data_IF_889667436675
#
_entry.id   IF_889667436675
#
_cell.length_a   1.000
_cell.length_b   1.000
_cell.length_c   1.000
_cell.angle_alpha   90.00
_cell.angle_beta   90.00
_cell.angle_gamma   90.00
#
_symmetry.space_group_name_H-M   'P 1'
#
loop_
_entity.id
_entity.type
_entity.pdbx_description
1 polymer ?
#
# COMPACT_ATOMS: atom_id res chain seq x y z
N UNK A 1 1.12 2.27 13.01
CA UNK A 1 0.34 1.32 11.74
C UNK A 1 -0.56 2.89 11.42
N UNK A 2 -1.22 3.17 12.62
CA UNK A 2 -2.26 4.21 11.67
C UNK A 2 -1.79 5.59 11.25
N UNK A 3 -1.20 5.81 11.97
CA UNK A 3 -0.56 7.60 11.59
C UNK A 3 0.26 6.92 10.67
N UNK A 4 1.25 6.22 10.42
CA UNK A 4 2.33 5.50 9.06
C UNK A 4 1.18 5.38 8.02
N UNK A 5 -0.05 4.63 8.07
CA UNK A 5 -0.60 4.36 6.27
C UNK A 5 -1.03 6.01 6.46
N UNK A 6 -1.97 7.08 7.30
CA UNK A 6 -1.98 8.13 7.21
C UNK A 6 -1.64 9.11 6.24
N UNK A 7 -0.43 9.36 6.74
CA UNK A 7 1.02 9.88 6.10
C UNK A 7 1.25 9.23 4.44
N UNK A 8 1.33 8.17 4.43
CA UNK A 8 1.26 7.21 3.43
C UNK A 8 0.52 7.19 2.30
N UNK A 9 -0.85 7.69 2.79
CA UNK A 9 -2.42 7.94 2.25
C UNK A 9 -1.74 9.44 1.46
N UNK A 10 -1.55 10.41 2.46
CA UNK A 10 -1.47 11.78 1.78
C UNK A 10 -0.40 11.77 0.87
N UNK A 11 0.66 11.45 0.75
CA UNK A 11 1.54 11.56 -0.37
C UNK A 11 1.58 10.58 -1.16
N UNK A 12 1.02 9.24 -1.42
CA UNK A 12 1.33 8.03 -2.25
C UNK A 12 -0.34 8.10 -2.71
N UNK A 13 -1.44 8.66 -2.09
CA UNK A 13 -2.21 8.61 -3.34
C UNK A 13 -2.39 9.24 -4.35
N UNK A 14 -1.82 11.10 -4.60
CA UNK A 14 -1.80 12.11 -5.41
C UNK A 14 -0.86 11.55 -6.77
N UNK A 15 0.79 10.48 -6.20
CA UNK A 15 1.17 9.92 -6.98
C UNK A 15 0.87 8.43 -7.84
N UNK A 16 -0.49 7.84 -6.78
CA UNK A 16 -0.81 6.75 -7.89
C UNK A 16 -1.99 6.84 -8.46
N UNK A 17 -2.63 8.01 -8.46
CA UNK A 17 -3.65 8.54 -9.35
C UNK A 17 -2.92 9.21 -10.58
N UNK A 18 -1.65 9.99 -10.50
CA UNK A 18 -1.13 10.81 -11.64
C UNK A 18 0.28 10.19 -11.72
N UNK A 19 0.40 9.14 -11.64
CA UNK A 19 1.49 8.36 -11.90
C UNK A 19 1.72 8.00 -13.51
N UNK A 20 0.91 8.51 -14.59
CA UNK A 20 1.44 8.14 -15.65
C UNK A 20 1.69 9.79 -16.28
N UNK A 21 1.26 10.83 -15.77
CA UNK A 21 1.39 12.42 -15.91
C UNK A 21 2.60 12.45 -15.18
N UNK A 22 3.27 12.20 -14.15
CA UNK A 22 4.13 12.28 -13.31
C UNK A 22 5.19 11.68 -14.13
N UNK A 23 4.92 10.27 -14.50
CA UNK A 23 6.37 9.28 -15.42
C UNK A 23 6.41 10.15 -16.90
N UNK A 24 5.33 10.68 -17.69
CA UNK A 24 5.61 11.56 -18.62
C UNK A 24 6.13 12.75 -18.88
N UNK A 25 6.06 14.01 -17.59
CA UNK A 25 6.87 14.77 -17.70
C UNK A 25 8.09 14.54 -16.91
N UNK A 26 8.48 13.77 -15.97
CA UNK A 26 9.92 13.27 -15.65
C UNK A 26 10.55 12.92 -17.15
N UNK A 27 10.08 11.57 -17.29
CA UNK A 27 11.26 10.95 -18.55
C UNK A 27 10.74 11.15 -19.44
N UNK A 28 9.88 11.79 -20.02
CA UNK A 28 9.43 11.83 -21.55
C UNK A 28 8.59 10.88 -22.22
N UNK A 29 9.50 9.77 -22.37
CA UNK A 29 9.08 8.23 -22.91
C UNK A 29 8.97 7.67 -21.54
N UNK A 30 7.46 6.80 -21.62
CA UNK A 30 6.79 6.32 -20.88
C UNK A 30 7.05 4.48 -21.08
N UNK A 31 7.98 3.64 -20.39
CA UNK A 31 8.05 2.46 -20.60
C UNK A 31 7.44 1.61 -20.16
N UNK A 32 6.75 0.47 -21.16
CA UNK A 32 5.89 -0.20 -21.14
C UNK A 32 5.33 -0.74 -19.89
N UNK A 33 6.45 -0.93 -18.73
CA UNK A 33 5.89 -1.57 -17.58
C UNK A 33 5.84 -0.88 -16.32
N UNK A 34 6.71 0.27 -16.32
CA UNK A 34 6.84 1.41 -15.53
C UNK A 34 5.43 2.07 -14.53
N UNK A 35 4.31 2.28 -15.02
CA UNK A 35 3.09 2.82 -14.29
C UNK A 35 2.11 1.62 -13.75
N UNK A 36 2.39 0.28 -13.99
CA UNK A 36 1.99 -0.78 -12.85
C UNK A 36 2.91 -0.98 -12.03
N UNK A 37 3.72 -1.04 -12.45
CA UNK A 37 5.38 -1.14 -11.46
C UNK A 37 5.05 -0.59 -10.10
N UNK A 38 5.04 1.01 -10.67
CA UNK A 38 5.32 2.23 -9.59
C UNK A 38 3.48 1.88 -9.05
N UNK A 39 2.15 1.69 -8.92
CA UNK A 39 1.19 1.03 -9.00
C UNK A 39 1.15 0.47 -8.14
N UNK A 40 1.70 -1.11 -8.17
CA UNK A 40 1.50 -2.13 -7.32
C UNK A 40 2.95 -1.30 -6.01
N UNK A 41 4.05 -0.84 -6.54
CA UNK A 41 4.87 -0.60 -5.49
C UNK A 41 3.88 0.42 -4.34
N UNK A 42 3.03 0.88 -4.68
CA UNK A 42 2.38 1.66 -3.85
C UNK A 42 1.56 1.15 -3.02
N UNK A 43 1.18 0.32 -3.44
CA UNK A 43 -0.05 -1.18 -2.93
C UNK A 43 0.79 -2.11 -1.65
N UNK A 44 1.57 -2.39 -2.06
CA UNK A 44 2.89 -2.58 -1.33
C UNK A 44 3.23 -2.12 -0.22
N UNK A 45 3.82 -0.89 -0.17
CA UNK A 45 4.01 0.57 0.71
C UNK A 45 2.90 -0.02 1.84
N UNK A 46 1.85 0.43 1.06
CA UNK A 46 0.83 0.32 1.84
C UNK A 46 0.39 -0.53 2.97
N UNK A 47 0.80 -1.75 2.56
CA UNK A 47 0.70 -3.41 3.36
C UNK A 47 1.98 -3.08 4.62
N UNK A 48 3.11 -2.78 3.90
CA UNK A 48 4.64 -2.55 4.87
C UNK A 48 4.17 -1.63 5.67
N UNK A 49 3.46 -0.15 5.58
CA UNK A 49 3.03 0.36 6.49
C UNK A 49 2.43 0.12 8.00
N UNK A 50 1.20 -0.60 7.42
CA UNK A 50 0.49 -1.34 8.19
C UNK A 50 1.08 -2.28 9.02
N UNK A 51 1.66 -3.12 8.63
CA UNK A 51 2.85 -4.55 8.86
C UNK A 51 3.65 -4.06 10.43
N UNK A 52 4.83 -3.27 9.68
CA UNK A 52 5.85 -2.82 10.44
C UNK A 52 5.43 -2.70 12.03
N UNK A 53 4.73 -2.29 12.40
CA UNK A 53 4.56 -2.01 14.08
C UNK A 53 3.66 -3.44 14.23
N UNK A 54 3.35 -4.54 13.54
CA UNK A 54 2.81 -5.43 13.81
C UNK A 54 4.18 -6.36 14.43
N UNK A 55 5.14 -6.59 13.35
CA UNK A 55 6.30 -7.11 13.33
C UNK A 55 7.40 -6.31 14.87
N UNK A 56 7.00 -4.87 14.96
CA UNK A 56 7.70 -4.69 16.52
C UNK A 56 7.28 -4.61 17.72
N UNK A 57 5.77 -5.30 17.58
CA UNK A 57 5.04 -5.54 18.62
C UNK A 57 5.79 -7.25 19.33
N UNK A 58 5.70 -7.74 17.76
CA UNK A 58 6.20 -9.42 18.24
C UNK A 58 7.44 -9.36 18.92
N UNK A 59 8.39 -8.80 17.95
CA UNK A 59 9.83 -8.42 18.51
C UNK A 59 10.04 -8.18 20.30
N UNK A 60 8.92 -7.29 21.14
CA UNK A 60 8.93 -7.10 21.68
C UNK A 60 8.42 -8.03 22.86
N UNK A 61 7.88 -8.80 22.44
CA UNK A 61 7.75 -9.88 23.19
C UNK A 61 8.67 -11.45 23.29
N UNK A 62 9.99 -10.91 22.51
CA UNK A 62 11.31 -11.92 22.22
C UNK A 62 10.84 -12.85 21.12
N UNK A 63 9.91 -12.74 20.92
CA UNK A 63 9.67 -14.33 19.61
C UNK A 63 9.73 -14.46 18.47
N UNK A 64 10.31 -13.89 18.06
CA UNK A 64 11.17 -13.31 16.38
C UNK A 64 10.94 -14.79 15.98
N UNK A 65 11.59 -16.14 16.62
CA UNK A 65 11.56 -17.01 15.19
C UNK A 65 10.38 -17.94 14.38
N UNK A 66 9.40 -17.56 15.07
CA UNK A 66 8.29 -17.97 14.19
C UNK A 66 7.58 -16.44 13.32
N UNK A 67 7.91 -15.31 13.20
CA UNK A 67 7.51 -14.64 12.43
C UNK A 67 8.81 -14.68 11.08
N UNK A 68 9.66 -14.85 11.58
CA UNK A 68 10.86 -14.61 10.93
C UNK A 68 10.95 -15.82 9.97
N UNK A 69 10.60 -16.87 10.17
CA UNK A 69 10.21 -18.48 9.10
C UNK A 69 8.96 -18.16 8.58
N UNK A 70 7.69 -17.47 9.11
CA UNK A 70 6.38 -17.40 8.19
C UNK A 70 7.26 -16.30 7.25
N UNK A 71 7.70 -15.34 7.12
CA UNK A 71 8.35 -14.04 6.07
C UNK A 71 8.74 -14.61 5.13
N UNK A 72 10.05 -15.33 5.83
CA UNK A 72 11.32 -16.14 4.95
C UNK A 72 10.18 -16.79 3.80
N UNK A 73 9.44 -17.81 4.15
CA UNK A 73 8.66 -19.00 3.28
C UNK A 73 7.93 -18.18 2.61
N UNK A 74 7.44 -16.95 2.88
CA UNK A 74 6.24 -16.45 1.80
C UNK A 74 7.36 -15.34 0.95
N UNK A 75 8.63 -14.88 1.24
CA UNK A 75 9.41 -14.25 0.26
C UNK A 75 10.29 -14.88 -0.60
N UNK A 76 10.55 -16.30 0.05
CA UNK A 76 11.34 -17.25 -0.73
C UNK A 76 10.57 -17.77 -1.50
N UNK A 77 8.84 -17.77 -1.62
CA UNK A 77 7.86 -18.37 -2.62
C UNK A 77 7.90 -17.61 -3.62
N UNK A 78 8.40 -16.02 -3.48
CA UNK A 78 8.06 -15.52 -4.98
C UNK A 78 8.87 -15.42 -5.88
N UNK A 79 10.17 -15.97 -5.70
CA UNK A 79 11.14 -16.29 -6.66
C UNK A 79 10.51 -18.00 -7.42
N UNK A 80 10.11 -18.88 -7.16
CA UNK A 80 9.94 -20.27 -7.59
C UNK A 80 8.34 -19.92 -8.16
N UNK A 81 7.46 -18.65 -8.01
CA UNK A 81 6.45 -18.74 -8.44
C UNK A 81 6.17 -17.87 -9.65
N UNK A 82 6.70 -16.73 -9.38
CA UNK A 82 7.01 -15.45 -10.52
C UNK A 82 8.03 -16.49 -11.34
N UNK A 83 9.04 -17.21 -11.63
CA UNK A 83 9.59 -18.66 -12.63
C UNK A 83 8.42 -19.34 -13.20
N UNK A 84 7.49 -19.93 -12.65
CA UNK A 84 6.63 -20.56 -12.92
C UNK A 84 5.38 -19.53 -13.92
N UNK A 85 5.18 -18.64 -13.13
CA UNK A 85 4.09 -17.90 -13.82
C UNK A 85 4.92 -16.95 -15.49
N UNK A 86 5.87 -16.79 -15.27
CA UNK A 86 6.88 -16.20 -16.61
C UNK A 86 6.75 -18.00 -17.56
N UNK A 87 7.20 -18.84 -17.20
CA UNK A 87 7.41 -19.90 -18.11
C UNK A 87 5.60 -19.83 -18.81
N UNK A 88 4.99 -19.78 -18.06
CA UNK A 88 3.65 -19.74 -18.29
C UNK A 88 3.20 -18.76 -19.54
N UNK A 89 3.89 -17.47 -19.65
CA UNK A 89 3.63 -16.53 -20.53
C UNK A 89 2.95 -15.35 -20.44
N UNK A 90 3.41 -14.75 -18.55
CA UNK A 90 2.56 -13.93 -18.22
C UNK A 90 3.60 -13.19 -18.20
N UNK A 91 3.07 -11.38 -18.01
CA UNK A 91 3.64 -10.77 -17.91
C UNK A 91 4.99 -10.29 -16.76
N UNK A 92 5.64 -9.77 -17.75
CA UNK A 92 6.62 -9.28 -15.88
C UNK A 92 6.11 -8.53 -14.91
N UNK A 93 4.97 -7.67 -15.28
CA UNK A 93 4.46 -7.14 -13.97
C UNK A 93 4.46 -8.37 -13.11
N UNK A 94 3.95 -9.64 -13.41
CA UNK A 94 3.23 -11.05 -12.68
C UNK A 94 4.49 -10.59 -11.45
N UNK A 95 5.97 -10.70 -11.20
CA UNK A 95 6.45 -10.68 -10.25
C UNK A 95 5.76 -9.77 -8.94
N UNK A 96 5.91 -8.61 -9.42
CA UNK A 96 5.18 -7.30 -8.64
C UNK A 96 3.99 -7.76 -7.75
N UNK A 97 3.05 -8.25 -8.85
CA UNK A 97 1.55 -8.87 -7.91
C UNK A 97 2.17 -9.66 -7.16
N UNK A 98 2.81 -11.38 -7.22
CA UNK A 98 3.39 -11.85 -6.33
C UNK A 98 3.75 -11.37 -5.43
N UNK A 99 4.92 -10.86 -4.92
CA UNK A 99 5.30 -9.98 -4.28
C UNK A 99 4.21 -8.99 -3.59
N UNK A 100 3.35 -8.01 -3.96
CA UNK A 100 2.40 -7.55 -3.16
C UNK A 100 1.17 -8.99 -2.75
N UNK A 101 1.17 -9.42 -3.04
CA UNK A 101 0.27 -11.02 -2.33
C UNK A 101 1.13 -11.30 -1.39
N UNK A 102 2.34 -11.86 -1.52
CA UNK A 102 2.67 -11.80 -0.29
C UNK A 102 2.91 -11.24 1.12
N UNK A 103 3.20 -10.36 1.02
CA UNK A 103 2.76 -9.41 2.10
C UNK A 103 1.58 -8.84 2.79
N UNK A 104 0.44 -9.33 2.67
CA UNK A 104 -0.77 -9.35 3.40
C UNK A 104 -1.11 -10.82 4.12
N UNK A 105 -0.37 -12.01 3.24
CA UNK A 105 -0.39 -13.24 3.75
C UNK A 105 0.91 -12.94 4.94
N UNK A 106 1.85 -12.53 4.95
CA UNK A 106 3.20 -12.50 6.14
C UNK A 106 2.43 -12.18 7.31
N UNK A 107 1.53 -10.14 6.93
CA UNK A 107 0.73 -9.99 8.68
C UNK A 107 -0.38 -10.64 8.50
N UNK A 108 -0.87 -11.53 8.13
CA UNK A 108 -2.09 -12.54 8.56
C UNK A 108 -1.36 -13.02 9.36
N UNK A 109 -0.18 -13.91 9.08
CA UNK A 109 0.50 -14.80 9.99
C UNK A 109 1.00 -14.18 11.41
N UNK A 110 1.44 -12.97 11.29
CA UNK A 110 1.52 -12.01 11.88
C UNK A 110 0.84 -11.73 13.05
N UNK A 111 -0.19 -11.25 12.47
CA UNK A 111 -1.43 -11.27 13.36
C UNK A 111 -1.79 -12.09 14.54
N UNK A 112 -1.47 -13.41 13.60
CA UNK A 112 -2.34 -14.60 14.66
C UNK A 112 -1.14 -15.18 15.62
N UNK A 113 -0.05 -14.28 15.07
CA UNK A 113 1.29 -14.86 16.17
C UNK A 113 1.06 -14.18 17.10
N UNK A 114 1.15 -12.77 17.19
CA UNK A 114 0.40 -11.46 17.72
C UNK A 114 -0.30 -11.56 18.61
N UNK A 115 -1.92 -12.25 18.10
CA UNK A 115 -2.88 -12.88 19.36
C UNK A 115 -3.02 -14.05 20.04
N UNK A 116 -1.93 -14.98 19.74
CA UNK A 116 -1.31 -16.39 20.81
C UNK A 116 -0.95 -15.99 21.92
N UNK A 117 0.12 -14.28 21.43
CA UNK A 117 1.40 -14.71 22.44
C UNK A 117 0.69 -13.12 23.26
N UNK A 118 0.17 -12.11 22.74
CA UNK A 118 0.01 -11.17 23.59
C UNK A 118 -1.73 -11.20 23.91
N UNK A 119 -3.10 -12.05 23.71
CA UNK A 119 -4.39 -11.81 23.26
C UNK A 119 -4.83 -11.08 22.57
N UNK A 120 -3.45 -9.76 21.33
CA UNK A 120 -4.12 -8.58 20.54
C UNK A 120 -5.22 -9.43 19.70
N UNK A 121 -6.44 -8.01 20.04
CA UNK A 121 -7.32 -8.30 19.07
C UNK A 121 -7.66 -7.76 17.87
N UNK A 122 -7.23 -9.42 16.63
CA UNK A 122 -7.41 -8.69 15.92
C UNK A 122 -8.47 -8.51 14.98
N UNK A 123 -9.71 -8.14 15.41
CA UNK A 123 -10.66 -8.17 14.82
C UNK A 123 -10.95 -5.91 15.31
N UNK A 124 -10.47 -5.78 16.22
CA UNK A 124 -10.50 -4.57 16.43
C UNK A 124 -8.97 -3.79 15.73
N UNK A 125 -8.13 -4.39 15.71
CA UNK A 125 -6.71 -4.14 15.08
C UNK A 125 -7.65 -3.62 13.23
N UNK A 126 -8.39 -4.74 12.78
CA UNK A 126 -8.65 -4.78 11.66
C UNK A 126 -9.50 -3.78 11.22
N UNK A 127 -10.51 -3.24 11.90
CA UNK A 127 -11.89 -2.02 11.43
C UNK A 127 -10.74 -0.93 11.79
N UNK A 128 -9.97 -0.91 12.79
CA UNK A 128 -9.64 0.52 13.23
C UNK A 128 -8.79 0.95 12.97
N UNK A 129 -7.35 0.05 11.82
CA UNK A 129 -6.56 0.58 11.03
C UNK A 129 -6.56 -0.04 9.42
N UNK A 130 -6.51 -0.67 8.97
CA UNK A 130 -6.75 -1.10 7.61
C UNK A 130 -8.08 -1.09 7.13
N UNK A 131 -9.40 -1.41 7.69
CA UNK A 131 -10.21 -0.81 7.08
C UNK A 131 -10.55 0.63 7.01
N UNK A 132 -10.41 1.38 8.17
CA UNK A 132 -10.66 3.38 8.33
C UNK A 132 -9.55 3.43 6.78
N UNK A 133 -8.05 3.06 6.77
CA UNK A 133 -7.60 3.73 5.99
C UNK A 133 -7.86 3.29 4.41
N UNK A 134 -8.39 2.22 4.25
CA UNK A 134 -9.04 1.75 2.75
C UNK A 134 -10.41 2.35 2.89
N UNK A 135 -10.99 2.76 3.63
CA UNK A 135 -12.35 4.20 3.63
C UNK A 135 -11.81 5.51 3.27
N UNK A 136 -10.72 5.68 3.89
CA UNK A 136 -10.17 7.12 3.29
C UNK A 136 -9.29 7.38 1.76
N UNK A 137 -8.78 6.05 1.61
CA UNK A 137 -8.43 6.02 0.51
C UNK A 137 -9.70 5.65 -0.51
N UNK A 138 -10.85 5.48 -0.71
CA UNK A 138 -11.87 5.41 -1.71
C UNK A 138 -12.33 6.75 -1.96
N UNK A 139 -12.40 7.33 -0.37
CA UNK A 139 -13.22 9.13 -0.34
C UNK A 139 -12.65 9.50 -0.97
N UNK A 140 -11.51 9.94 -0.80
CA UNK A 140 -10.15 11.00 -1.09
C UNK A 140 -9.94 10.52 -2.61
N UNK A 141 -9.92 9.20 -2.84
CA UNK A 141 -9.80 9.11 -4.48
C UNK A 141 -11.25 9.28 -5.41
N UNK A 142 -12.09 9.19 -5.06
CA UNK A 142 -13.30 9.41 -5.72
C UNK A 142 -13.40 11.46 -5.75
N UNK A 143 -13.21 11.61 -4.79
CA UNK A 143 -13.21 13.47 -4.87
C UNK A 143 -11.93 14.06 -5.91
N UNK A 144 -10.82 13.22 -5.75
CA UNK A 144 -9.76 14.10 -6.18
C UNK A 144 -9.81 13.32 -7.82
N UNK A 145 -10.23 12.63 -8.23
CA UNK A 145 -10.40 12.08 -10.11
C UNK A 145 -11.66 12.77 -10.05
N UNK A 146 -12.83 13.47 -9.34
CA UNK A 146 -13.96 14.23 -10.08
C UNK A 146 -13.21 15.75 -10.54
N UNK A 147 -12.24 15.70 -9.59
CA UNK A 147 -11.33 17.55 -9.82
C UNK A 147 -10.11 17.11 -10.85
N UNK A 148 -9.69 16.01 -10.76
CA UNK A 148 -8.53 15.64 -11.88
C UNK A 148 -8.90 15.77 -13.21
N UNK A 149 -10.17 15.42 -13.84
CA UNK A 149 -10.89 15.62 -14.70
C UNK A 149 -11.41 16.86 -15.86
N UNK A 150 -11.63 17.75 -14.27
CA UNK A 150 -12.00 19.13 -15.11
C UNK A 150 -10.40 19.85 -15.30
N UNK A 151 -9.56 19.54 -15.29
CA UNK A 151 -8.21 20.40 -15.76
C UNK A 151 -7.50 19.45 -17.01
N UNK A 152 -6.97 20.47 -17.94
CA UNK A 152 -6.27 19.29 -19.34
C UNK A 152 -4.67 19.31 -18.52
N UNK A 153 -4.30 17.99 -18.62
CA UNK A 153 -3.55 17.45 -18.33
C UNK A 153 -1.85 18.91 -18.65
N UNK A 154 -1.29 18.75 -17.94
CA UNK A 154 -0.06 19.68 -17.42
C UNK A 154 0.79 19.46 -16.03
N UNK A 155 1.68 20.36 -15.37
CA UNK A 155 2.10 20.69 -14.32
C UNK A 155 1.20 21.09 -13.82
N UNK A 156 0.13 22.08 -14.12
CA UNK A 156 -0.64 22.77 -12.97
C UNK A 156 -1.61 21.81 -12.85
N UNK A 157 -2.12 20.61 -13.43
CA UNK A 157 -2.94 19.83 -13.50
C UNK A 157 -2.33 18.91 -11.99
N UNK A 158 -1.06 18.58 -12.57
CA UNK A 158 -0.60 17.75 -11.35
C UNK A 158 -0.40 18.28 -9.82
N UNK A 159 0.04 20.07 -9.78
CA UNK A 159 0.00 20.72 -8.66
C UNK A 159 -1.09 20.63 -7.74
N UNK A 160 -2.48 20.98 -8.75
CA UNK A 160 -3.70 20.93 -8.07
C UNK A 160 -4.03 19.96 -7.40
N UNK A 161 -3.96 18.97 -8.40
CA UNK A 161 -4.87 17.79 -8.02
C UNK A 161 -4.54 17.21 -6.81
N UNK A 162 -2.52 17.42 -6.56
CA UNK A 162 -2.19 16.78 -5.46
C UNK A 162 -2.21 17.59 -4.64
N UNK A 163 -2.40 18.74 -4.37
CA UNK A 163 -2.87 19.79 -3.16
C UNK A 163 -4.17 19.23 -2.55
N UNK A 164 -5.43 19.23 -4.32
CA UNK A 164 -7.17 19.00 -3.49
C UNK A 164 -6.68 17.37 -2.82
N UNK A 165 -5.88 16.40 -3.25
CA UNK A 165 -5.62 15.13 -2.67
C UNK A 165 -5.32 15.21 -1.38
N UNK A 166 -4.18 15.67 -0.59
CA UNK A 166 -3.58 16.28 0.34
C UNK A 166 -4.49 16.88 1.08
N UNK A 167 -4.99 18.20 0.89
CA UNK A 167 -6.22 18.75 1.66
C UNK A 167 -7.65 17.47 1.97
N UNK A 168 -7.91 16.77 0.95
CA UNK A 168 -9.06 15.69 1.09
C UNK A 168 -8.55 14.74 2.03
N UNK A 169 -7.74 14.62 1.46
CA UNK A 169 -6.84 13.64 2.51
C UNK A 169 -6.95 13.90 3.91
N UNK A 170 -5.97 14.89 4.42
CA UNK A 170 -6.38 15.39 5.52
C UNK A 170 -7.11 15.27 6.21
N UNK A 171 -8.37 15.86 5.33
CA UNK A 171 -9.70 16.01 6.22
C UNK A 171 -10.44 14.80 6.63
N UNK A 172 -10.41 13.81 5.77
CA UNK A 172 -10.60 12.34 5.71
C UNK A 172 -10.31 12.14 7.06
N UNK A 173 -8.62 11.94 7.40
CA UNK A 173 -7.91 11.80 8.44
C UNK A 173 -8.54 12.25 9.70
N UNK A 174 -8.85 13.76 9.80
CA UNK A 174 -8.89 14.25 10.86
C UNK A 174 -10.38 13.75 11.61
N UNK A 175 -11.58 13.50 10.53
CA UNK A 175 -12.66 13.29 10.69
C UNK A 175 -12.75 11.65 11.76
N UNK A 176 -12.15 11.03 10.55
CA UNK A 176 -12.74 9.13 10.54
C UNK A 176 -11.80 8.91 10.77
N UNK A 177 -10.43 9.84 10.79
CA UNK A 177 -8.92 8.66 11.20
C UNK A 177 -8.34 9.08 12.93
N UNK A 178 -8.48 9.93 13.64
CA UNK A 178 -8.37 10.72 15.05
C UNK A 178 -9.72 10.01 15.96
N UNK A 179 -10.70 9.27 15.08
CA UNK A 179 -11.59 8.55 16.12
C UNK A 179 -10.98 7.01 16.53
#
# INVERSE_FOLDING_TARGET
AKYSSYLLILIGLPVFIKTEILIRLWLGNIPEYVIPFIRITLIELFFKAIDFPIGNGIHAFGKMKLPNITSSIAYISVLPLTYIFLRLGASPVIAYIIACVSYPLAMACDLWILNKFSGFDIKFYLLHVPFKSILIILLSAILTVFVSNSFEDGWLNLILTSAVCAVVSATFVFYIGLD
#
